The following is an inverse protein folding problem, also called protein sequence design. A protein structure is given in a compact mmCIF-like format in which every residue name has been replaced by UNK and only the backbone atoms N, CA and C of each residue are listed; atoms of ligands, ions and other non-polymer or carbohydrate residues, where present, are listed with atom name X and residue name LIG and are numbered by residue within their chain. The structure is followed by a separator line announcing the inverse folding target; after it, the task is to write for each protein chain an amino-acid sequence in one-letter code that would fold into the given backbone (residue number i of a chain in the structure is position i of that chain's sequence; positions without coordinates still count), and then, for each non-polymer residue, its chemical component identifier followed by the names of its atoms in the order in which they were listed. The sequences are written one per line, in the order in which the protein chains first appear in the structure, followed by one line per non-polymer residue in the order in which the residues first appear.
data_IF_156212843259
#
_entry.id   IF_156212843259
#
_cell.length_a   1.000
_cell.length_b   1.000
_cell.length_c   1.000
_cell.angle_alpha   90.00
_cell.angle_beta   90.00
_cell.angle_gamma   90.00
#
_symmetry.space_group_name_H-M   'P 1'
#
loop_
_entity.id
_entity.type
_entity.pdbx_description
1 polymer ?
#
# COMPACT_ATOMS: atom_id res chain seq x y z
N UNK A 1 23.97 -16.05 2.14
CA UNK A 1 23.11 -17.41 2.04
C UNK A 1 23.57 -18.36 3.32
N UNK A 2 23.32 -17.62 4.37
CA UNK A 2 23.86 -18.15 5.73
C UNK A 2 23.49 -19.69 6.56
N UNK A 3 23.04 -20.23 5.73
CA UNK A 3 22.32 -21.56 6.27
C UNK A 3 21.16 -21.21 7.39
N UNK A 4 20.22 -20.12 6.85
CA UNK A 4 19.24 -19.94 7.88
C UNK A 4 17.94 -20.53 7.30
N UNK A 5 17.02 -21.56 7.41
CA UNK A 5 15.77 -22.15 6.27
C UNK A 5 14.80 -21.51 7.36
N UNK A 6 14.32 -21.13 6.60
CA UNK A 6 12.92 -20.23 7.15
C UNK A 6 11.81 -21.18 7.35
N UNK A 7 11.81 -22.39 7.14
CA UNK A 7 11.01 -23.47 7.10
C UNK A 7 11.39 -24.91 8.09
N UNK A 8 12.51 -24.47 8.74
CA UNK A 8 12.97 -25.68 9.76
C UNK A 8 12.62 -24.90 11.30
N UNK A 9 10.91 -25.67 11.19
CA UNK A 9 10.39 -24.85 12.64
C UNK A 9 10.81 -24.36 13.57
N UNK A 10 12.02 -24.01 13.76
CA UNK A 10 12.74 -22.94 15.01
C UNK A 10 12.52 -22.11 14.42
N UNK A 11 11.71 -20.78 14.18
CA UNK A 11 11.44 -19.50 13.50
C UNK A 11 12.70 -19.14 14.55
N UNK A 12 14.06 -18.87 13.36
CA UNK A 12 15.30 -18.26 13.88
C UNK A 12 14.55 -16.76 14.02
N UNK A 13 14.80 -16.03 15.18
CA UNK A 13 14.25 -14.88 15.24
C UNK A 13 15.19 -13.92 14.67
N UNK A 14 15.96 -14.09 14.29
CA UNK A 14 17.42 -13.32 13.48
C UNK A 14 17.19 -13.48 11.93
N UNK A 15 16.34 -14.14 11.12
CA UNK A 15 16.23 -14.31 9.85
C UNK A 15 15.74 -13.20 9.14
N UNK A 16 16.31 -12.86 8.21
CA UNK A 16 16.39 -11.48 7.61
C UNK A 16 16.75 -11.97 6.10
N UNK A 17 16.14 -11.48 5.31
CA UNK A 17 16.46 -11.72 3.77
C UNK A 17 17.50 -11.35 2.93
N UNK A 18 18.27 -12.44 2.73
CA UNK A 18 19.72 -11.96 2.00
C UNK A 18 19.50 -11.35 0.52
N UNK A 19 18.62 -11.88 -0.05
CA UNK A 19 18.04 -11.48 -1.58
C UNK A 19 16.37 -10.94 -1.43
N UNK A 20 16.56 -9.78 -2.27
CA UNK A 20 14.87 -9.02 -2.98
C UNK A 20 14.26 -10.50 -3.27
N UNK A 21 13.04 -10.68 -2.76
CA UNK A 21 12.40 -11.68 -3.76
C UNK A 21 11.17 -10.61 -3.86
N UNK A 22 10.64 -11.03 -5.18
CA UNK A 22 9.27 -10.76 -5.81
C UNK A 22 8.69 -11.45 -6.80
N UNK A 23 7.08 -11.32 -6.43
CA UNK A 23 6.15 -12.60 -7.02
C UNK A 23 5.67 -12.08 -8.29
N UNK A 24 5.80 -11.67 -9.72
CA UNK A 24 4.74 -12.03 -10.93
C UNK A 24 4.21 -13.27 -10.38
N UNK A 25 3.01 -12.94 -9.91
CA UNK A 25 1.52 -13.67 -9.94
C UNK A 25 0.48 -13.58 -10.57
N UNK A 26 0.94 -14.50 -11.75
CA UNK A 26 0.03 -14.66 -12.81
C UNK A 26 -0.40 -16.70 -13.00
N UNK A 27 -1.81 -16.49 -13.82
CA UNK A 27 -2.24 -17.60 -13.84
C UNK A 27 -2.05 -18.43 -15.05
N UNK A 28 -1.31 -16.95 -16.86
CA UNK A 28 -1.34 -17.29 -17.81
C UNK A 28 -0.76 -16.58 -18.82
N UNK A 29 -0.44 -16.83 -19.61
CA UNK A 29 0.53 -15.60 -20.41
C UNK A 29 -0.17 -14.87 -20.54
N UNK A 30 -1.20 -14.55 -20.86
CA UNK A 30 -2.25 -12.79 -20.88
C UNK A 30 -2.04 -12.15 -19.84
N UNK A 31 -2.24 -12.59 -18.71
CA UNK A 31 -1.94 -12.17 -17.38
C UNK A 31 -0.47 -11.79 -17.14
N UNK A 32 0.78 -12.80 -17.63
CA UNK A 32 1.75 -12.30 -17.66
C UNK A 32 1.87 -11.10 -18.40
N UNK A 33 1.79 -11.36 -19.86
CA UNK A 33 1.80 -9.83 -20.67
C UNK A 33 1.49 -8.52 -19.92
N UNK A 34 -0.24 -8.64 -19.37
CA UNK A 34 -0.58 -7.59 -18.96
C UNK A 34 0.85 -6.81 -17.93
N UNK A 35 1.12 -7.37 -16.89
CA UNK A 35 2.04 -7.26 -15.57
C UNK A 35 3.53 -6.84 -15.82
N UNK A 36 3.74 -7.30 -17.24
CA UNK A 36 5.33 -7.13 -18.20
C UNK A 36 5.16 -5.41 -18.84
N UNK A 37 4.18 -5.86 -19.46
CA UNK A 37 3.81 -4.04 -19.78
C UNK A 37 3.28 -2.95 -18.45
N UNK A 38 2.84 -3.49 -18.01
CA UNK A 38 2.93 -2.71 -17.09
C UNK A 38 3.97 -1.82 -16.11
N UNK A 39 5.01 -3.23 -15.90
CA UNK A 39 6.30 -2.53 -15.22
C UNK A 39 7.36 -1.84 -16.39
N UNK A 40 7.00 -2.31 -17.59
CA UNK A 40 7.95 -1.45 -18.99
C UNK A 40 7.26 -0.60 -19.17
N UNK A 41 6.09 -0.49 -18.91
CA UNK A 41 5.56 0.80 -19.44
C UNK A 41 5.61 1.95 -18.28
N UNK A 42 5.87 1.94 -17.03
CA UNK A 42 5.94 2.38 -15.79
C UNK A 42 7.22 3.24 -15.97
N UNK A 43 8.32 1.82 -15.96
CA UNK A 43 10.11 2.40 -15.99
C UNK A 43 10.58 3.23 -17.21
N UNK A 44 10.08 2.89 -18.18
CA UNK A 44 10.42 3.45 -19.50
C UNK A 44 9.43 4.56 -19.81
N UNK A 45 8.57 5.24 -18.89
CA UNK A 45 7.64 6.50 -18.84
C UNK A 45 8.71 7.64 -19.50
N UNK A 46 8.37 7.80 -20.77
CA UNK A 46 9.42 9.58 -21.24
C UNK A 46 9.08 10.36 -20.67
N UNK A 47 7.89 10.27 -19.53
CA UNK A 47 7.58 11.19 -18.60
C UNK A 47 7.88 11.47 -17.23
N UNK A 48 8.61 10.47 -16.98
CA UNK A 48 8.88 10.05 -15.54
C UNK A 48 9.93 11.09 -14.95
N UNK A 49 10.71 12.14 -15.49
CA UNK A 49 11.21 12.91 -15.33
C UNK A 49 10.90 14.61 -15.11
N UNK A 50 9.51 14.72 -16.04
CA UNK A 50 8.62 15.63 -15.91
C UNK A 50 7.37 15.92 -14.58
N UNK A 51 7.53 16.89 -14.08
CA UNK A 51 6.98 17.22 -12.68
C UNK A 51 5.71 16.56 -13.10
N UNK A 52 4.75 15.92 -12.59
CA UNK A 52 3.52 15.51 -12.36
C UNK A 52 2.78 15.31 -11.21
N UNK A 53 1.93 15.58 -10.66
CA UNK A 53 0.64 16.17 -9.85
C UNK A 53 0.92 14.58 -8.89
N UNK A 54 0.32 13.68 -9.41
CA UNK A 54 -0.10 12.24 -9.90
C UNK A 54 1.31 11.74 -8.86
N UNK A 55 2.69 12.01 -9.23
CA UNK A 55 3.78 10.99 -9.53
C UNK A 55 4.31 11.77 -7.82
N UNK A 56 3.93 12.91 -7.45
CA UNK A 56 3.67 13.76 -6.20
C UNK A 56 2.84 13.14 -5.06
N UNK A 57 2.14 12.13 -4.96
CA UNK A 57 0.87 12.23 -4.57
C UNK A 57 0.84 10.80 -4.22
N UNK A 58 0.83 10.98 -2.59
CA UNK A 58 0.96 9.59 -1.83
C UNK A 58 -0.61 9.90 -1.04
N UNK A 59 -0.96 8.41 -1.04
CA UNK A 59 -2.49 8.25 -0.94
C UNK A 59 -2.53 7.26 0.77
N UNK A 60 -3.24 8.02 1.36
CA UNK A 60 -3.21 7.19 2.94
C UNK A 60 -4.70 6.96 2.87
N UNK A 61 -5.36 5.61 3.34
CA UNK A 61 -6.62 5.64 3.29
C UNK A 61 -6.88 4.55 4.36
N UNK A 62 -7.50 4.79 5.45
CA UNK A 62 -7.94 3.61 6.58
C UNK A 62 -9.18 3.42 7.23
N UNK A 63 -9.36 2.26 7.83
CA UNK A 63 -10.57 1.77 8.75
C UNK A 63 -10.73 1.97 9.85
N UNK A 64 -11.75 2.58 10.44
CA UNK A 64 -12.14 2.94 11.78
C UNK A 64 -11.40 2.41 13.02
N UNK A 65 -11.00 3.67 13.91
CA UNK A 65 -10.58 3.18 15.30
C UNK A 65 -11.59 3.52 16.19
N UNK A 66 -12.34 3.59 15.69
CA UNK A 66 -13.93 4.33 16.64
C UNK A 66 -14.95 3.61 15.84
N UNK A 67 -15.96 2.32 16.15
CA UNK A 67 -17.23 2.56 15.50
C UNK A 67 -18.31 3.25 16.03
N UNK A 68 -19.64 2.89 15.43
CA UNK A 68 -20.63 4.09 16.03
C UNK A 68 -21.04 3.94 17.29
N UNK A 69 -21.16 2.31 17.70
CA UNK A 69 -21.58 2.43 19.06
C UNK A 69 -20.11 3.11 20.44
N UNK A 70 -19.43 3.86 19.73
CA UNK A 70 -18.57 4.28 20.44
C UNK A 70 -17.52 3.40 20.92
N UNK A 71 -17.53 2.25 20.99
CA UNK A 71 -16.53 1.03 21.18
C UNK A 71 -15.35 1.71 20.18
N UNK A 72 -13.84 0.92 20.62
CA UNK A 72 -12.49 0.95 20.23
C UNK A 72 -12.35 -0.33 19.47
N UNK A 73 -11.39 0.03 18.19
CA UNK A 73 -10.98 -1.15 17.85
C UNK A 73 -9.39 -1.59 18.73
N UNK A 74 -9.52 -3.00 18.85
CA UNK A 74 -7.90 -3.80 19.59
C UNK A 74 -7.17 -3.69 18.48
N UNK A 75 -7.31 -3.71 17.49
CA UNK A 75 -6.16 -3.50 16.76
C UNK A 75 -5.33 -2.42 16.57
N UNK A 76 -6.05 -1.45 16.95
CA UNK A 76 -5.46 0.24 17.52
C UNK A 76 -6.08 0.72 16.31
N UNK A 77 -5.67 2.25 16.69
CA UNK A 77 -6.23 3.14 15.52
C UNK A 77 -5.47 3.47 14.01
N UNK A 78 -5.45 2.82 12.98
CA UNK A 78 -5.25 3.03 11.70
C UNK A 78 -5.00 4.27 10.99
N UNK A 79 -5.88 5.44 11.03
CA UNK A 79 -5.48 6.45 10.81
C UNK A 79 -4.51 6.96 11.54
N UNK A 80 -4.26 6.71 13.01
CA UNK A 80 -2.84 7.94 13.63
C UNK A 80 -1.90 6.92 13.40
N UNK A 81 -1.88 5.68 12.91
CA UNK A 81 -0.40 4.84 11.97
C UNK A 81 -0.39 5.66 10.86
N UNK A 82 -1.33 5.92 10.12
CA UNK A 82 -0.80 6.92 8.70
C UNK A 82 -0.68 8.20 8.91
N UNK A 83 -1.16 8.85 10.35
CA UNK A 83 -0.52 9.84 10.62
C UNK A 83 0.66 9.86 10.71
N UNK A 84 1.00 9.16 11.60
CA UNK A 84 2.46 9.07 12.32
C UNK A 84 3.24 9.19 11.16
N UNK A 85 3.23 8.48 9.66
CA UNK A 85 3.87 8.68 9.05
C UNK A 85 4.17 9.88 8.21
N UNK A 86 2.80 10.31 8.00
CA UNK A 86 2.56 11.55 7.18
C UNK A 86 3.30 12.74 8.23
N UNK A 87 3.68 12.52 9.41
CA UNK A 87 3.85 14.07 10.14
C UNK A 87 5.22 13.61 10.34
N UNK A 88 5.70 12.59 10.59
CA UNK A 88 7.01 11.94 11.16
C UNK A 88 8.25 12.07 10.29
N UNK A 89 8.03 11.30 9.10
CA UNK A 89 8.21 10.69 7.79
C UNK A 89 8.23 11.19 6.72
N UNK A 90 7.01 11.90 6.19
CA UNK A 90 6.78 11.94 5.20
C UNK A 90 7.47 13.55 4.87
N UNK A 91 7.60 13.89 3.63
CA UNK A 91 8.10 15.36 3.15
C UNK A 91 7.39 16.17 3.02
N UNK A 92 6.78 17.41 3.79
CA UNK A 92 5.48 18.19 3.87
C UNK A 92 5.34 19.02 2.46
N UNK A 93 6.22 18.22 1.52
CA UNK A 93 6.38 19.18 0.00
C UNK A 93 5.42 17.80 -0.85
N UNK A 94 5.68 16.22 -0.15
CA UNK A 94 4.45 15.51 -0.68
C UNK A 94 3.24 15.58 -0.84
N UNK A 95 2.24 15.68 -2.21
CA UNK A 95 1.18 16.14 -1.75
C UNK A 95 0.28 14.89 -1.26
N UNK A 96 0.06 14.78 -0.07
CA UNK A 96 -0.76 13.83 0.74
C UNK A 96 -2.46 13.96 0.55
N UNK A 97 -3.20 12.32 0.13
CA UNK A 97 -4.51 12.59 0.28
C UNK A 97 -4.61 11.74 1.12
N UNK A 98 -5.54 11.77 2.28
CA UNK A 98 -5.78 10.57 3.10
C UNK A 98 -8.44 10.74 2.86
N UNK A 99 -8.42 9.12 2.77
CA UNK A 99 -9.36 9.29 2.91
C UNK A 99 -9.39 7.78 4.40
N UNK A 100 -10.55 8.13 5.33
CA UNK A 100 -10.48 8.07 6.47
C UNK A 100 -11.58 7.41 6.91
N UNK A 101 -12.00 6.11 7.35
CA UNK A 101 -13.47 6.09 7.62
C UNK A 101 -13.70 6.17 9.15
N UNK A 102 -14.86 6.91 9.62
CA UNK A 102 -14.35 7.52 10.97
C UNK A 102 -16.01 7.53 10.77
N UNK A 103 -17.01 6.22 11.89
CA UNK A 103 -18.19 7.20 12.16
C UNK A 103 -18.64 7.30 13.11
N UNK A 104 -17.53 7.51 14.05
CA UNK A 104 -18.04 8.02 15.81
C UNK A 104 -18.73 8.78 15.85
N UNK A 105 -19.54 8.63 17.09
CA UNK A 105 -20.23 9.53 17.88
C UNK A 105 -20.28 10.94 17.78
N UNK A 106 -20.61 11.42 17.59
CA UNK A 106 -20.92 13.04 17.36
C UNK A 106 -20.49 13.68 16.00
N UNK A 107 -20.18 12.88 15.44
CA UNK A 107 -19.21 13.04 13.88
C UNK A 107 -18.02 13.79 13.65
N UNK A 108 -17.39 14.09 12.67
CA UNK A 108 -16.07 14.08 12.09
C UNK A 108 -16.23 15.89 11.34
N UNK A 109 -14.99 16.64 11.91
CA UNK A 109 -14.49 17.44 11.02
C UNK A 109 -13.65 17.85 9.95
N UNK A 110 -12.75 16.87 10.27
CA UNK A 110 -11.62 16.81 9.18
C UNK A 110 -12.18 15.95 8.08
N UNK A 111 -12.06 17.19 6.67
CA UNK A 111 -12.71 17.04 5.17
C UNK A 111 -12.15 15.49 4.92
N UNK A 112 -11.06 14.97 5.47
CA UNK A 112 -10.49 13.80 5.02
C UNK A 112 -10.97 12.33 5.51
N UNK A 113 -12.01 12.56 6.62
CA UNK A 113 -12.36 11.66 7.50
C UNK A 113 -14.34 11.19 6.99
N UNK A 114 -14.71 10.19 6.77
CA UNK A 114 -15.97 9.82 6.65
C UNK A 114 -16.74 9.17 7.26
N UNK A 115 -17.87 9.45 7.80
CA UNK A 115 -18.72 8.62 8.41
C UNK A 115 -19.39 7.58 7.68
N UNK A 116 -19.65 8.63 6.69
CA UNK A 116 -20.90 7.26 5.79
C UNK A 116 -20.13 6.44 4.99
N UNK A 117 -20.24 5.01 5.65
CA UNK A 117 -20.01 3.81 5.04
C UNK A 117 -19.76 3.52 3.05
N UNK A 118 -20.87 4.03 2.52
CA UNK A 118 -21.13 4.47 1.10
C UNK A 118 -20.08 5.25 0.47
N UNK A 119 -20.19 6.54 0.88
CA UNK A 119 -19.15 7.54 0.63
C UNK A 119 -17.64 7.34 0.45
N UNK A 120 -17.22 6.65 1.93
CA UNK A 120 -15.93 6.61 1.92
C UNK A 120 -15.54 5.20 1.01
N UNK A 121 -16.37 4.45 0.74
CA UNK A 121 -15.85 3.43 -0.41
C UNK A 121 -15.67 4.07 -1.76
N UNK A 122 -16.62 5.15 -2.20
CA UNK A 122 -16.46 5.94 -3.27
C UNK A 122 -15.17 6.92 -3.57
N UNK A 123 -14.87 7.39 -2.18
CA UNK A 123 -13.82 8.64 -1.65
C UNK A 123 -12.39 7.10 -2.57
N UNK A 124 -12.32 5.97 -1.87
CA UNK A 124 -11.35 5.55 -1.84
C UNK A 124 -11.23 4.82 -3.06
N UNK A 125 -11.91 4.61 -4.19
CA UNK A 125 -12.17 4.45 -5.37
C UNK A 125 -11.64 5.64 -6.02
N UNK A 126 -12.21 6.71 -5.72
CA UNK A 126 -11.81 7.90 -6.39
C UNK A 126 -10.79 8.43 -6.60
N UNK A 127 -9.91 7.93 -5.24
CA UNK A 127 -8.61 8.55 -4.77
C UNK A 127 -7.60 7.84 -5.33
N UNK A 128 -7.55 6.36 -5.47
CA UNK A 128 -7.18 5.01 -6.45
C UNK A 128 -6.93 5.42 -7.76
N UNK A 129 -8.00 5.37 -8.51
CA UNK A 129 -8.40 6.18 -9.71
C UNK A 129 -7.87 7.60 -10.48
N UNK A 130 -7.64 8.40 -9.39
CA UNK A 130 -6.41 9.51 -9.23
C UNK A 130 -5.13 9.37 -9.73
N UNK A 131 -4.48 7.75 -9.57
CA UNK A 131 -3.02 7.50 -9.67
C UNK A 131 -2.46 7.83 -8.93
N UNK A 132 -2.57 7.83 -7.68
CA UNK A 132 -1.17 8.58 -6.14
C UNK A 132 -0.19 7.35 -7.22
N UNK A 133 1.06 7.61 -6.78
CA UNK A 133 2.31 7.37 -7.41
C UNK A 133 2.72 5.77 -5.87
N UNK A 134 2.19 6.44 -4.66
CA UNK A 134 2.32 5.86 -3.75
C UNK A 134 0.62 5.80 -3.00
N UNK A 135 0.14 4.45 -2.45
CA UNK A 135 -0.73 4.18 -1.93
C UNK A 135 -0.45 3.23 -0.80
N UNK A 136 -0.86 3.86 0.63
CA UNK A 136 -0.97 2.91 1.98
C UNK A 136 -2.59 2.78 2.43
N UNK A 137 -2.79 1.50 2.69
CA UNK A 137 -3.91 0.98 3.40
C UNK A 137 -3.66 0.73 5.04
N UNK A 138 -4.39 0.73 5.54
CA UNK A 138 -3.98 0.44 7.22
C UNK A 138 -5.72 0.18 7.31
N UNK A 139 -5.58 -0.87 7.89
CA UNK A 139 -6.78 -1.42 8.38
C UNK A 139 -7.16 -2.93 8.62
N UNK A 140 -8.03 -3.56 8.78
CA UNK A 140 -8.66 -5.08 8.49
C UNK A 140 -9.00 -5.40 7.08
N UNK A 141 -8.82 -6.45 6.93
CA UNK A 141 -9.69 -7.15 5.19
C UNK A 141 -9.52 -8.73 5.97
N UNK A 142 -9.84 -9.39 4.47
CA UNK A 142 -10.01 -10.43 4.07
C UNK A 142 -9.42 -10.77 2.62
N UNK A 143 -8.91 -11.80 1.87
CA UNK A 143 -9.04 -12.13 0.81
C UNK A 143 -9.51 -10.96 -0.43
N UNK A 144 -10.42 -10.63 -0.03
CA UNK A 144 -11.21 -10.25 -1.38
C UNK A 144 -11.87 -8.84 -0.63
N UNK A 145 -11.10 -8.13 0.33
CA UNK A 145 -11.57 -6.40 0.58
C UNK A 145 -10.69 -6.15 1.83
N UNK A 146 -11.12 -4.82 1.62
CA UNK A 146 -9.90 -3.35 2.56
C UNK A 146 -11.40 -3.11 3.24
N UNK A 147 -11.01 -3.43 4.64
CA UNK A 147 -12.19 -2.69 5.60
C UNK A 147 -13.42 -3.73 5.91
N UNK A 148 -14.16 -3.35 6.92
CA UNK A 148 -15.58 -4.17 6.99
C UNK A 148 -15.85 -2.79 7.71
N UNK A 149 -16.84 -2.14 6.72
CA UNK A 149 -17.63 -1.04 7.34
C UNK A 149 -19.10 -1.72 7.99
N UNK A 150 -20.19 -0.25 8.01
CA UNK A 150 -21.33 -0.33 8.22
C UNK A 150 -22.23 -1.71 7.37
N UNK A 151 -22.81 -2.42 8.21
CA UNK A 151 -23.49 -3.97 7.37
C UNK A 151 -24.35 -3.77 6.99
N UNK A 152 -25.16 -2.30 6.95
CA UNK A 152 -26.23 -1.92 6.60
C UNK A 152 -26.21 -1.71 5.12
N UNK A 153 -24.86 -1.16 4.77
CA UNK A 153 -25.16 -0.76 3.04
C UNK A 153 -24.66 -2.22 2.02
N UNK A 154 -24.76 -1.96 0.88
CA UNK A 154 -25.05 -3.08 -0.22
C UNK A 154 -23.20 -3.53 0.05
N UNK A 155 -22.44 -2.14 0.10
CA UNK A 155 -21.04 -2.98 0.15
C UNK A 155 -20.33 -2.72 1.39
N UNK A 156 -20.11 -3.53 2.11
CA UNK A 156 -19.58 -2.70 3.37
C UNK A 156 -18.17 -3.03 3.56
N UNK A 157 -17.48 -2.46 3.07
CA UNK A 157 -16.12 -2.45 2.91
C UNK A 157 -15.54 -1.23 2.83
N UNK A 158 -14.28 -0.69 2.52
CA UNK A 158 -13.63 0.13 1.82
C UNK A 158 -13.22 0.12 0.34
N UNK A 159 -12.64 -1.30 -0.03
CA UNK A 159 -12.60 -1.38 -1.34
C UNK A 159 -12.69 -2.44 -1.55
N UNK A 160 -13.23 -3.06 -2.12
CA UNK A 160 -14.23 -4.59 -2.68
C UNK A 160 -13.01 -5.66 -4.34
N UNK A 161 -12.70 -6.37 -4.11
CA UNK A 161 -12.71 -7.03 -4.94
C UNK A 161 -12.74 -6.79 -6.81
N UNK A 162 -14.15 -6.22 -6.74
CA UNK A 162 -14.98 -5.40 -7.94
C UNK A 162 -14.10 -4.25 -8.23
N UNK A 163 -14.28 -3.63 -7.22
CA UNK A 163 -14.25 -2.00 -7.54
C UNK A 163 -12.94 -2.03 -7.98
N UNK A 164 -11.51 -2.83 -8.56
CA UNK A 164 -10.79 -2.69 -9.25
C UNK A 164 -11.23 -2.62 -10.85
N UNK A 165 -12.56 -2.72 -11.44
CA UNK A 165 -13.00 -2.62 -12.41
C UNK A 165 -13.59 -0.84 -12.57
N UNK A 166 -13.49 -0.26 -11.67
CA UNK A 166 -13.67 1.66 -12.16
C UNK A 166 -12.11 2.04 -11.75
N UNK A 167 -10.77 1.28 -11.91
CA UNK A 167 -9.82 1.91 -12.13
C UNK A 167 -9.24 2.02 -13.27
N UNK A 168 -9.09 2.81 -13.83
CA UNK A 168 -8.63 3.47 -15.45
C UNK A 168 -7.31 4.44 -15.47
N UNK A 169 -6.78 3.60 -14.35
CA UNK A 169 -5.19 4.64 -13.90
C UNK A 169 -3.99 3.76 -14.49
N UNK A 170 -4.34 3.61 -15.88
CA UNK A 170 -3.21 2.69 -16.63
C UNK A 170 -1.63 3.71 -16.53
N UNK A 171 -1.82 4.61 -17.13
CA UNK A 171 -0.82 5.36 -17.43
C UNK A 171 -0.29 6.27 -16.05
N UNK A 172 -0.70 5.99 -14.77
CA UNK A 172 -0.77 6.74 -13.52
C UNK A 172 -0.52 5.46 -11.87
N UNK A 173 -0.08 4.27 -12.73
CA UNK A 173 0.07 2.75 -11.61
C UNK A 173 0.56 3.52 -10.32
N UNK A 174 0.11 2.98 -9.31
CA UNK A 174 0.68 3.20 -7.98
C UNK A 174 1.43 1.96 -7.45
N UNK A 175 2.09 2.41 -6.64
CA UNK A 175 2.80 1.18 -5.80
C UNK A 175 2.03 1.00 -4.63
N UNK A 176 1.12 0.19 -4.21
CA UNK A 176 0.35 0.07 -3.06
C UNK A 176 1.03 -0.65 -2.18
N UNK A 177 1.29 -0.63 -0.24
CA UNK A 177 1.24 -1.20 0.78
C UNK A 177 -0.44 -1.20 1.31
N UNK A 178 -0.08 -2.30 1.55
CA UNK A 178 -1.47 -3.53 2.11
C UNK A 178 -0.87 -3.61 3.42
N UNK A 179 -0.97 -2.32 4.28
CA UNK A 179 -0.96 -2.79 5.68
C UNK A 179 -1.67 -3.53 6.65
N UNK A 180 -2.48 -4.71 6.28
CA UNK A 180 -3.86 -5.56 6.63
C UNK A 180 -3.31 -7.15 6.99
N UNK A 181 -4.26 -7.85 6.28
CA UNK A 181 -4.07 -9.51 6.80
C UNK A 181 -4.36 -9.89 5.17
N UNK A 182 -3.87 -11.33 5.18
CA UNK A 182 -4.45 -12.08 3.47
C UNK A 182 -4.39 -11.46 2.51
N UNK A 183 -4.55 -10.16 1.94
CA UNK A 183 -5.05 -9.62 0.55
C UNK A 183 -3.99 -9.97 -0.47
N UNK A 184 -3.02 -10.39 0.24
CA UNK A 184 -1.52 -10.99 -0.87
C UNK A 184 -1.64 -12.35 -0.69
N UNK A 185 -2.94 -13.72 -0.19
CA UNK A 185 -2.39 -14.90 0.25
C UNK A 185 -2.56 -15.76 -1.01
N UNK A 186 -1.39 -15.54 -1.69
CA UNK A 186 -1.89 -16.41 -3.23
C UNK A 186 -2.23 -17.71 -3.47
N UNK A 187 -1.74 -18.33 -2.16
CA UNK A 187 -2.08 -19.90 -2.23
C UNK A 187 -3.61 -20.05 -1.82
N UNK A 188 -4.19 -19.08 -1.95
CA UNK A 188 -6.17 -19.02 -1.73
C UNK A 188 -6.72 -19.46 -2.98
N UNK A 189 -7.29 -20.75 -2.17
CA UNK A 189 -8.19 -21.46 -3.55
C UNK A 189 -9.38 -20.36 -3.62
N UNK A 190 -9.84 -19.76 -4.27
CA UNK A 190 -11.04 -18.96 -5.26
C UNK A 190 -11.51 -19.35 -6.70
N UNK A 191 -12.89 -19.41 -6.86
CA UNK A 191 -13.07 -19.67 -7.98
C UNK A 191 -12.60 -18.82 -8.92
N UNK A 192 -11.92 -17.94 -8.99
CA UNK A 192 -10.89 -17.09 -9.72
C UNK A 192 -9.40 -17.04 -9.99
N UNK A 193 -9.04 -18.27 -8.43
CA UNK A 193 -8.14 -18.38 -8.31
C UNK A 193 -7.09 -17.23 -8.40
N UNK A 194 -7.71 -15.86 -7.49
CA UNK A 194 -7.29 -14.51 -7.50
C UNK A 194 -7.82 -14.20 -6.46
N UNK A 195 -6.85 -13.69 -5.32
CA UNK A 195 -7.02 -12.84 -4.90
C UNK A 195 -6.97 -11.11 -5.03
N UNK A 196 -7.36 -9.70 -4.14
CA UNK A 196 -7.49 -8.69 -3.91
C UNK A 196 -6.00 -7.92 -4.80
N UNK A 197 -4.86 -8.67 -4.07
CA UNK A 197 -3.78 -7.83 -4.98
C UNK A 197 -3.34 -8.36 -5.60
N UNK A 198 -3.55 -9.92 -6.29
CA UNK A 198 -3.11 -10.08 -7.19
C UNK A 198 -3.81 -9.45 -8.36
N UNK A 199 -5.27 -9.29 -8.52
CA UNK A 199 -6.00 -8.15 -8.93
C UNK A 199 -5.39 -7.11 -9.69
N UNK A 200 -5.08 -6.08 -8.44
CA UNK A 200 -4.63 -5.01 -8.39
C UNK A 200 -3.02 -5.18 -9.60
N UNK A 201 -1.84 -5.74 -9.31
CA UNK A 201 -1.24 -6.19 -10.44
C UNK A 201 -1.85 -6.93 -11.94
N UNK A 202 -2.79 -7.79 -11.94
CA UNK A 202 -3.08 -8.32 -13.23
C UNK A 202 -3.95 -7.54 -13.52
N UNK A 203 -4.64 -6.38 -13.72
CA UNK A 203 -6.02 -5.70 -14.13
C UNK A 203 -5.53 -4.84 -15.01
N UNK A 204 -6.05 -4.86 -16.58
CA UNK A 204 -5.30 -4.30 -17.73
C UNK A 204 -5.58 -2.87 -17.64
N UNK A 205 -6.66 -2.48 -17.36
CA UNK A 205 -6.72 -1.31 -17.44
C UNK A 205 -6.47 -0.06 -16.24
N UNK A 206 -6.16 -0.39 -15.12
CA UNK A 206 -5.20 0.22 -13.88
C UNK A 206 -4.82 -0.61 -12.69
N UNK A 207 -4.84 0.19 -11.92
CA UNK A 207 -4.54 -0.56 -10.09
C UNK A 207 -3.07 -0.41 -10.29
N UNK A 208 -1.86 -1.21 -9.66
CA UNK A 208 -0.71 -1.01 -9.35
C UNK A 208 0.11 -1.83 -9.95
N UNK A 209 1.57 -0.90 -9.96
CA UNK A 209 2.80 -1.31 -10.34
C UNK A 209 3.74 -2.65 -9.56
N UNK A 210 3.37 -2.41 -8.66
CA UNK A 210 3.60 -3.39 -7.37
C UNK A 210 3.02 -3.05 -5.97
N UNK A 211 2.71 -3.99 -5.44
CA UNK A 211 2.11 -4.63 -4.36
C UNK A 211 2.52 -5.00 -3.01
N UNK A 212 3.12 -4.51 -1.86
CA UNK A 212 3.58 -5.35 -0.82
C UNK A 212 2.63 -5.42 0.25
N UNK A 213 2.18 -6.66 0.47
CA UNK A 213 1.41 -7.52 0.88
C UNK A 213 1.30 -8.06 1.83
N UNK A 214 0.61 -8.85 2.82
CA UNK A 214 0.53 -9.88 3.69
C UNK A 214 -0.31 -11.37 3.06
N UNK A 215 0.52 -12.96 3.01
CA UNK A 215 0.39 -13.60 2.42
C UNK A 215 -0.75 -14.93 3.72
N UNK A 216 -0.89 -14.03 4.65
CA UNK A 216 -1.27 -14.94 5.51
C UNK A 216 -1.91 -13.23 7.25
N UNK A 217 -2.57 -14.10 8.39
CA UNK A 217 -3.08 -13.46 9.34
C UNK A 217 -1.58 -12.24 10.45
N UNK A 218 -1.49 -11.47 10.25
CA UNK A 218 -0.19 -10.27 10.76
C UNK A 218 -1.56 -9.25 12.09
N UNK A 219 -0.55 -8.33 12.71
CA UNK A 219 -0.77 -7.39 13.83
C UNK A 219 -0.33 -6.00 13.40
N UNK A 220 -1.03 -4.89 13.58
CA UNK A 220 -0.76 -3.72 13.29
C UNK A 220 0.22 -2.92 13.52
N UNK A 221 0.63 -3.60 14.90
CA UNK A 221 1.70 -2.84 15.48
C UNK A 221 3.22 -3.48 14.43
N UNK A 222 3.25 -4.49 13.97
CA UNK A 222 3.88 -5.34 12.93
C UNK A 222 4.48 -4.45 11.87
N UNK A 223 2.84 -3.77 11.37
CA UNK A 223 2.62 -3.46 10.08
C UNK A 223 3.09 -1.70 9.80
N UNK A 224 2.81 -1.15 11.06
CA UNK A 224 3.58 -0.03 11.83
C UNK A 224 5.28 0.23 11.51
N UNK A 225 6.09 -0.92 11.98
CA UNK A 225 7.37 -0.38 11.90
C UNK A 225 7.78 -0.93 10.21
N UNK A 226 6.88 -1.69 9.66
CA UNK A 226 6.99 -2.67 8.14
C UNK A 226 7.23 -1.03 6.99
N UNK A 227 5.85 -0.41 7.43
CA UNK A 227 5.35 1.08 6.72
C UNK A 227 6.49 2.01 7.16
N UNK A 228 6.99 2.27 8.14
CA UNK A 228 7.96 3.51 8.50
C UNK A 228 8.99 3.36 8.35
N UNK A 229 9.74 1.84 8.05
CA UNK A 229 11.19 1.31 7.25
C UNK A 229 10.83 1.95 5.84
N UNK A 230 9.85 1.56 4.91
CA UNK A 230 9.44 1.73 4.09
C UNK A 230 9.71 3.06 3.48
N UNK A 231 9.10 4.10 3.91
CA UNK A 231 8.58 5.46 3.83
C UNK A 231 9.54 6.28 4.36
N UNK A 232 10.23 6.00 5.26
CA UNK A 232 11.76 6.50 5.78
C UNK A 232 13.09 6.46 4.99
N UNK A 233 12.69 4.74 4.40
CA UNK A 233 14.14 4.38 2.97
C UNK A 233 13.37 5.38 1.76
N UNK A 234 12.28 5.15 1.34
CA UNK A 234 11.65 5.72 0.13
C UNK A 234 12.18 7.63 0.25
N UNK A 235 11.82 8.52 1.45
CA UNK A 235 12.09 9.86 1.44
C UNK A 235 13.47 10.17 1.92
N UNK A 236 14.42 9.54 2.52
CA UNK A 236 15.36 10.08 3.35
C UNK A 236 16.29 9.79 1.72
N UNK A 237 16.00 8.94 0.81
CA UNK A 237 17.07 8.63 -0.23
C UNK A 237 16.62 9.46 -1.14
N UNK A 238 17.71 9.14 -2.68
CA UNK A 238 17.67 10.22 -3.77
C UNK A 238 16.49 10.03 -4.61
N UNK A 239 16.21 11.01 -5.16
CA UNK A 239 15.02 10.39 -6.00
C UNK A 239 15.58 9.54 -6.90
N UNK A 240 14.46 8.54 -7.43
CA UNK A 240 14.10 7.19 -8.40
C UNK A 240 15.74 6.11 -8.03
N UNK A 241 16.33 6.15 -7.12
CA UNK A 241 17.52 5.73 -6.60
C UNK A 241 17.22 4.10 -5.97
N UNK A 242 15.71 4.36 -5.56
CA UNK A 242 15.40 2.83 -4.63
C UNK A 242 14.53 1.66 -5.64
N UNK A 243 14.78 0.67 -5.45
CA UNK A 243 14.13 -0.33 -6.08
C UNK A 243 13.10 -0.61 -4.91
N UNK A 244 12.08 -1.30 -5.65
CA UNK A 244 11.61 -1.99 -4.46
C UNK A 244 11.64 -3.16 -3.54
N UNK A 245 12.41 -4.08 -3.65
CA UNK A 245 13.61 -4.69 -2.91
C UNK A 245 13.94 -4.28 -1.91
N UNK A 246 14.45 -2.85 -2.31
CA UNK A 246 15.72 -2.31 -1.14
C UNK A 246 14.27 -1.19 0.22
N UNK A 247 13.16 -0.85 -0.47
CA UNK A 247 12.14 -0.69 0.46
C UNK A 247 11.35 -1.57 1.22
N UNK A 248 10.94 -2.67 0.46
CA UNK A 248 10.21 -3.92 1.44
C UNK A 248 11.29 -4.15 2.31
N UNK A 249 12.90 -4.33 2.28
CA UNK A 249 13.86 -5.22 2.98
C UNK A 249 14.22 -3.68 4.15
N UNK A 250 14.29 -2.80 3.80
CA UNK A 250 13.87 -1.44 4.99
C UNK A 250 12.75 -1.85 5.89
N UNK A 251 11.78 -1.94 5.34
CA UNK A 251 10.69 -1.99 6.84
C UNK A 251 10.93 -3.43 7.09
N UNK A 252 11.65 -4.17 6.62
CA UNK A 252 11.61 -5.80 7.48
C UNK A 252 13.09 -4.92 8.43
N UNK A 253 13.73 -4.28 7.78
CA UNK A 253 15.07 -4.36 9.07
C UNK A 253 14.54 -3.51 9.94
N UNK A 254 13.75 -2.48 9.40
CA UNK A 254 12.80 -1.06 10.80
C UNK A 254 12.34 -2.00 11.93
N UNK A 255 11.38 -3.10 12.01
CA UNK A 255 10.42 -4.07 12.09
C UNK A 255 11.75 -4.92 13.16
N UNK A 256 12.73 -5.32 12.76
CA UNK A 256 13.81 -6.55 12.87
C UNK A 256 14.33 -5.64 14.11
N UNK A 257 15.07 -4.34 14.27
CA UNK A 257 15.70 -3.38 15.08
C UNK A 257 15.11 -3.12 16.08
N UNK A 258 14.11 -2.42 15.91
CA UNK A 258 12.93 -0.99 16.40
C UNK A 258 11.91 -1.73 17.83
N UNK A 259 11.54 -3.34 17.11
CA UNK A 259 10.59 -3.87 18.08
C UNK A 259 11.18 -5.85 18.60
N UNK A 260 10.52 -5.72 19.86
CA UNK A 260 10.62 -7.33 19.98
C UNK A 260 9.50 -7.86 19.88
N UNK A 261 8.50 -7.61 19.14
CA UNK A 261 7.44 -7.95 19.49
C UNK A 261 6.47 -8.37 17.73
N UNK A 262 6.12 -8.78 17.25
CA UNK A 262 5.57 -8.87 15.81
C UNK A 262 6.08 -9.62 14.36
N UNK A 263 7.15 -10.08 14.60
CA UNK A 263 8.20 -10.00 13.54
C UNK A 263 8.05 -10.89 13.04
N UNK A 264 6.62 -12.14 13.30
CA UNK A 264 5.89 -13.01 12.26
C UNK A 264 5.52 -12.42 10.80
N UNK A 265 5.29 -10.82 11.07
CA UNK A 265 5.03 -9.93 9.75
C UNK A 265 6.34 -10.09 8.45
N UNK A 266 7.73 -10.69 9.11
CA UNK A 266 8.71 -10.07 8.31
C UNK A 266 8.40 -11.69 7.51
N UNK A 267 7.55 -12.49 8.01
CA UNK A 267 7.57 -13.69 7.01
C UNK A 267 6.60 -13.72 6.50
N UNK A 268 5.39 -12.83 6.40
CA UNK A 268 4.08 -13.04 6.07
C UNK A 268 3.90 -12.30 5.13
N UNK A 269 4.97 -10.73 5.02
CA UNK A 269 4.56 -10.20 3.88
C UNK A 269 5.58 -10.30 2.73
N UNK A 270 5.04 -10.28 1.56
CA UNK A 270 5.94 -10.32 0.37
C UNK A 270 5.36 -9.23 -0.83
N UNK A 271 6.23 -9.06 -1.74
CA UNK A 271 6.28 -8.18 -2.92
C UNK A 271 5.27 -8.80 -4.26
N UNK A 272 4.54 -8.08 -4.63
CA UNK A 272 4.10 -8.88 -5.54
C UNK A 272 4.42 -7.65 -6.91
N UNK A 273 4.77 -8.29 -7.69
CA UNK A 273 6.16 -6.98 -9.04
C UNK A 273 7.17 -7.58 -9.03
N UNK A 274 8.26 -7.23 -9.38
CA UNK A 274 9.75 -6.90 -9.98
C UNK A 274 10.14 -6.54 -8.80
N UNK A 275 10.93 -7.00 -7.40
CA UNK A 275 11.79 -6.82 -7.20
C UNK A 275 12.81 -5.31 -7.59
N UNK A 276 13.09 -5.45 -8.56
CA UNK A 276 14.41 -4.47 -9.00
C UNK A 276 13.18 -3.20 -9.94
N UNK A 277 11.94 -2.81 -9.51
CA UNK A 277 11.08 -1.79 -10.26
C UNK A 277 11.57 -0.81 -9.29
N UNK A 278 12.25 0.53 -9.97
CA UNK A 278 12.52 1.28 -9.55
C UNK A 278 11.10 2.24 -8.89
N UNK A 279 11.02 2.59 -7.86
CA UNK A 279 10.25 3.23 -7.04
C UNK A 279 9.73 5.11 -7.97
N UNK A 280 9.28 5.30 -8.65
CA UNK A 280 9.15 6.48 -9.29
C UNK A 280 8.04 7.62 -8.70
N UNK A 281 8.42 8.05 -7.30
CA UNK A 281 7.85 8.58 -7.11
C UNK A 281 8.60 10.30 -6.65
N UNK A 282 7.76 10.85 -6.84
CA UNK A 282 8.29 12.58 -6.97
C UNK A 282 8.69 12.95 -5.83
N UNK A 283 9.56 13.64 -4.99
CA UNK A 283 9.67 14.23 -3.70
C UNK A 283 10.44 15.52 -4.09
N UNK A 284 10.61 16.03 -4.91
CA UNK A 284 11.21 17.37 -5.41
C UNK A 284 10.35 18.69 -4.31
N UNK A 285 10.99 19.52 -4.14
CA UNK A 285 10.51 20.85 -3.63
C UNK A 285 10.32 21.40 -5.39
N UNK A 286 9.29 21.95 -5.60
CA UNK A 286 8.68 23.37 -6.21
C UNK A 286 9.23 24.46 -6.33
N UNK A 287 10.31 25.11 -6.75
CA UNK A 287 10.91 26.38 -6.30
C UNK A 287 10.42 27.49 -7.63
N UNK A 288 9.13 27.84 -7.54
CA UNK A 288 8.58 29.28 -8.07
C UNK A 288 9.93 30.19 -8.01
N UNK A 289 10.34 30.37 -9.07
CA UNK A 289 11.15 31.30 -9.50
C UNK A 289 10.58 32.73 -10.31
N UNK A 290 10.48 34.01 -9.69
CA UNK A 290 9.60 34.59 -10.54
C UNK A 290 10.18 35.46 -12.04
N UNK A 291 9.18 35.48 -12.67
CA UNK A 291 9.52 35.53 -14.36
C UNK A 291 9.29 37.41 -14.16
N UNK A 292 10.57 38.00 -14.40
CA UNK A 292 10.52 39.11 -14.29
C UNK A 292 10.76 39.48 -16.08
N UNK A 293 9.55 39.87 -16.42
CA UNK A 293 9.22 39.99 -17.90
C UNK A 293 9.50 41.52 -18.05
N UNK A 294 10.80 42.35 -18.59
CA UNK A 294 11.01 42.88 -19.18
C UNK A 294 10.77 43.52 -20.39
#
# INVERSE_FOLDING_TARGET
LDDEDPLEGTTDPDFLMDIWIGRLSVQDEAQLTTVVNKIVGYETDPTKDVPATWRQTSLFYAEEYMRSDGTTDAAGDFAAFSDAIINDVQPNYVNTMRVYYDPRPGGVSDVWREPDAAQVRLRVIQALQSGPALATYNGHSNHWQNGSTDKSVADPYLFGFNDIYQLHNRDQLTILLEMTCFTGQFTKTSATATVMDERFLRYEDGGAVAVWAPAGLTVAHGHDKLMKGFHAKLWNSPQYSQHMGQLTEAGYMELFTSSTCCQDARLTFLLMGDPLTTALIQHYRMIHLPINMR
#
